data_IF_902864936844
#
_entry.id   IF_902864936844
#
_cell.length_a   1.000
_cell.length_b   1.000
_cell.length_c   1.000
_cell.angle_alpha   90.00
_cell.angle_beta   90.00
_cell.angle_gamma   90.00
#
_symmetry.space_group_name_H-M   'P 1'
#
loop_
_entity.id
_entity.type
_entity.pdbx_description
1 polymer ?
#
# COMPACT_ATOMS: atom_id res chain seq x y z
N UNK A 1 35.81 8.16 -9.29
CA UNK A 1 34.45 8.63 -9.40
C UNK A 1 33.34 7.99 -8.58
N UNK A 2 32.64 8.40 -7.59
CA UNK A 2 31.48 7.55 -6.74
C UNK A 2 30.46 7.40 -7.38
N UNK A 3 29.94 6.38 -7.78
CA UNK A 3 28.87 6.18 -8.19
C UNK A 3 27.21 7.03 -8.15
N UNK A 4 27.51 7.66 -6.97
CA UNK A 4 26.50 8.67 -6.64
C UNK A 4 26.25 9.99 -6.68
N UNK A 5 27.08 10.63 -8.22
CA UNK A 5 27.43 11.83 -8.18
C UNK A 5 26.65 11.88 -9.55
N UNK A 6 25.80 11.16 -10.62
CA UNK A 6 25.02 11.40 -11.63
C UNK A 6 23.97 11.37 -11.38
N UNK A 7 23.07 12.96 -11.41
CA UNK A 7 21.85 13.57 -10.97
C UNK A 7 20.82 12.55 -11.29
N UNK A 8 20.85 11.72 -13.11
CA UNK A 8 19.63 11.27 -13.32
C UNK A 8 19.50 9.82 -12.52
N UNK A 9 20.78 9.19 -12.06
CA UNK A 9 20.39 8.47 -10.90
C UNK A 9 19.48 8.81 -9.66
N UNK A 10 19.88 10.10 -9.27
CA UNK A 10 19.19 10.27 -8.27
C UNK A 10 18.30 11.02 -8.40
N UNK A 11 17.58 11.25 -9.41
CA UNK A 11 16.39 11.38 -9.71
C UNK A 11 15.44 10.24 -9.90
N UNK A 12 15.94 8.80 -10.47
CA UNK A 12 15.24 7.95 -10.20
C UNK A 12 15.44 7.36 -9.13
N UNK A 13 15.88 7.23 -8.26
CA UNK A 13 16.22 6.99 -6.60
C UNK A 13 14.80 7.81 -6.06
N UNK A 14 14.81 9.12 -6.69
CA UNK A 14 13.79 9.67 -5.57
C UNK A 14 12.48 9.35 -6.36
N UNK A 15 12.25 9.06 -7.36
CA UNK A 15 11.15 8.61 -8.49
C UNK A 15 10.41 7.38 -7.21
N UNK A 16 11.64 5.88 -7.52
CA UNK A 16 11.46 4.94 -6.88
C UNK A 16 10.89 5.30 -5.28
N UNK A 17 11.86 5.89 -4.64
CA UNK A 17 11.55 6.26 -2.94
C UNK A 17 10.14 6.71 -2.65
N UNK A 18 9.74 7.75 -3.88
CA UNK A 18 8.28 8.25 -3.99
C UNK A 18 7.14 7.08 -3.98
N UNK A 19 7.13 6.60 -5.40
CA UNK A 19 6.32 5.52 -5.66
C UNK A 19 6.24 4.19 -4.39
N UNK A 20 7.60 3.82 -3.86
CA UNK A 20 6.99 2.91 -2.77
C UNK A 20 6.82 3.70 -1.47
N UNK A 21 7.20 4.95 -1.23
CA UNK A 21 6.39 5.77 -0.02
C UNK A 21 4.83 5.95 -0.38
N UNK A 22 4.72 6.27 -1.52
CA UNK A 22 3.13 6.07 -1.95
C UNK A 22 1.90 4.93 -1.94
N UNK A 23 2.93 3.82 -2.40
CA UNK A 23 2.36 2.25 -2.12
C UNK A 23 1.92 2.19 -1.02
N UNK A 24 3.24 2.15 0.37
CA UNK A 24 3.54 1.77 1.91
C UNK A 24 2.17 2.56 2.25
N UNK A 25 1.51 3.87 1.73
CA UNK A 25 0.69 4.39 2.56
C UNK A 25 -0.52 4.03 2.04
N UNK A 26 -0.63 4.11 0.57
CA UNK A 26 -2.31 3.03 0.18
C UNK A 26 -2.58 1.88 0.96
N UNK A 27 -1.71 1.13 1.04
CA UNK A 27 -1.86 -0.24 1.99
C UNK A 27 -2.01 -0.26 3.84
N UNK A 28 -1.47 1.16 3.66
CA UNK A 28 -1.62 1.78 5.37
C UNK A 28 -3.38 2.00 5.30
N UNK A 29 -3.28 2.74 4.81
CA UNK A 29 -4.84 3.12 4.81
C UNK A 29 -5.99 2.53 4.32
N UNK A 30 -5.88 1.21 3.50
CA UNK A 30 -6.59 -0.09 3.74
C UNK A 30 -6.57 -0.85 4.86
N UNK A 31 -5.19 -0.95 5.69
CA UNK A 31 -5.33 -1.20 7.24
C UNK A 31 -6.19 -0.74 8.19
N UNK A 32 -5.85 0.88 7.50
CA UNK A 32 -6.68 1.66 8.77
C UNK A 32 -8.03 1.67 8.74
N UNK A 33 -8.60 1.36 7.37
CA UNK A 33 -9.91 1.22 6.99
C UNK A 33 -10.81 -0.35 7.46
N UNK A 34 -9.91 -0.98 7.02
CA UNK A 34 -10.35 -2.01 7.03
C UNK A 34 -10.45 -2.83 8.94
N UNK A 35 -9.54 -2.12 9.89
CA UNK A 35 -9.85 -1.90 11.35
C UNK A 35 -8.44 -3.41 11.51
N UNK A 36 -7.63 -3.53 10.70
CA UNK A 36 -6.67 -4.64 11.05
C UNK A 36 -5.07 -4.40 11.75
N UNK A 37 -5.11 -2.50 11.51
CA UNK A 37 -3.92 -2.27 11.94
C UNK A 37 -3.31 -2.61 13.32
N UNK A 38 -4.70 -3.16 14.47
CA UNK A 38 -4.61 -3.35 15.32
C UNK A 38 -3.27 -4.68 15.50
N UNK A 39 -2.95 -5.14 14.57
CA UNK A 39 -3.01 -6.91 14.46
C UNK A 39 -1.46 -7.00 13.54
N UNK A 40 -1.00 -5.76 13.24
CA UNK A 40 0.33 -5.14 12.59
C UNK A 40 0.91 -4.64 13.66
N UNK A 41 0.59 -3.71 14.58
CA UNK A 41 1.28 -3.19 15.92
C UNK A 41 2.01 -4.12 16.47
N UNK A 42 2.98 -4.14 17.21
CA UNK A 42 3.86 -4.91 17.89
C UNK A 42 3.50 -4.66 19.27
N UNK A 43 2.63 -4.39 19.38
CA UNK A 43 1.85 -4.85 21.06
C UNK A 43 0.28 -3.78 20.71
N UNK A 44 -0.58 -4.58 22.12
CA UNK A 44 -1.92 -4.03 21.24
C UNK A 44 -2.01 -2.52 22.04
N UNK A 45 -2.35 -1.92 21.74
CA UNK A 45 -2.64 -0.49 22.54
C UNK A 45 -3.89 0.26 22.30
N UNK A 46 -4.38 1.21 22.77
CA UNK A 46 -5.49 2.04 22.76
C UNK A 46 -5.09 3.56 21.98
N UNK A 47 -3.64 3.10 21.79
CA UNK A 47 -3.55 4.74 21.10
C UNK A 47 -2.80 3.92 19.77
N UNK A 48 -3.10 5.04 18.76
CA UNK A 48 -2.13 4.86 17.70
C UNK A 48 -0.28 4.82 17.46
N UNK A 49 -0.03 3.24 17.42
CA UNK A 49 1.65 3.30 17.72
C UNK A 49 2.68 3.84 16.29
N UNK A 50 2.07 3.07 15.02
CA UNK A 50 2.36 3.22 13.42
C UNK A 50 1.46 4.80 13.03
N UNK A 51 2.68 5.32 12.41
CA UNK A 51 1.81 6.31 11.16
C UNK A 51 1.76 5.30 9.76
N UNK A 52 0.67 5.72 9.65
CA UNK A 52 -0.17 4.89 7.78
C UNK A 52 1.26 4.27 7.63
N UNK A 53 2.23 5.11 7.17
CA UNK A 53 3.50 4.18 6.15
C UNK A 53 3.95 3.28 6.96
N UNK A 54 3.99 3.33 8.26
CA UNK A 54 4.94 2.11 8.69
C UNK A 54 4.45 0.86 8.47
N UNK A 55 2.68 1.27 9.06
CA UNK A 55 1.47 0.52 9.02
C UNK A 55 1.34 -0.30 7.97
N UNK A 56 1.60 0.47 6.38
CA UNK A 56 1.34 -0.68 5.04
C UNK A 56 3.02 -0.67 5.22
N UNK A 57 3.93 -0.91 5.69
CA UNK A 57 5.37 -1.27 5.75
C UNK A 57 5.13 -2.40 6.25
N UNK A 58 4.58 -2.98 7.35
CA UNK A 58 4.38 -4.06 8.12
C UNK A 58 3.44 -4.84 7.21
N UNK A 59 2.66 -4.14 6.86
CA UNK A 59 1.34 -5.33 5.94
C UNK A 59 1.86 -5.55 4.98
N UNK A 60 2.70 -5.03 4.21
CA UNK A 60 3.97 -5.65 2.89
C UNK A 60 4.96 -6.21 3.10
N UNK A 61 5.35 -6.08 4.58
CA UNK A 61 6.58 -7.33 5.05
C UNK A 61 6.24 -8.53 5.26
N UNK A 62 4.82 -8.44 6.07
CA UNK A 62 4.02 -9.74 6.30
C UNK A 62 3.07 -10.46 5.62
N UNK A 63 3.16 -9.53 4.53
CA UNK A 63 2.30 -9.92 3.61
C UNK A 63 0.37 -10.43 3.57
N UNK A 64 0.11 -9.45 4.78
CA UNK A 64 -0.94 -9.40 5.16
C UNK A 64 -2.12 -9.61 4.64
N UNK A 65 -2.22 -8.97 3.15
CA UNK A 65 -3.13 -8.84 2.26
C UNK A 65 -3.00 -9.81 0.85
N UNK A 66 -2.37 -11.32 1.23
CA UNK A 66 -2.31 -12.68 0.91
C UNK A 66 -3.45 -13.22 0.06
N UNK A 67 -4.51 -12.80 0.17
CA UNK A 67 -5.61 -12.33 -1.03
C UNK A 67 -5.30 -11.88 -2.15
N UNK A 68 -4.73 -12.54 -3.36
CA UNK A 68 -3.53 -12.44 -3.92
C UNK A 68 -3.77 -10.80 -4.46
N UNK A 69 -2.66 -10.36 -4.10
CA UNK A 69 -2.57 -9.13 -4.75
C UNK A 69 -3.11 -9.07 -6.88
N UNK A 70 -3.18 -10.42 -7.13
CA UNK A 70 -3.01 -10.99 -8.34
C UNK A 70 -4.97 -11.12 -8.48
N UNK A 71 -5.40 -11.46 -7.25
CA UNK A 71 -7.18 -11.09 -7.42
C UNK A 71 -7.38 -10.01 -7.11
N UNK A 72 -7.15 -8.95 -6.77
CA UNK A 72 -7.48 -7.72 -6.18
C UNK A 72 -7.27 -6.96 -7.94
N UNK A 73 -6.10 -7.22 -8.31
CA UNK A 73 -5.48 -6.79 -10.07
C UNK A 73 -6.35 -7.08 -10.72
N UNK A 74 -6.71 -8.53 -10.86
CA UNK A 74 -8.23 -9.51 -11.58
C UNK A 74 -9.25 -8.65 -11.00
N UNK A 75 -9.70 -8.43 -10.09
CA UNK A 75 -10.77 -7.60 -9.84
C UNK A 75 -10.82 -6.06 -10.34
N UNK A 76 -10.08 -5.27 -10.29
CA UNK A 76 -9.56 -4.08 -11.09
C UNK A 76 -9.58 -4.38 -12.47
N UNK A 77 -8.78 -5.54 -13.21
CA UNK A 77 -9.02 -5.75 -14.53
C UNK A 77 -10.39 -5.69 -15.19
N UNK A 78 -10.77 -6.91 -14.52
CA UNK A 78 -12.03 -7.50 -14.63
C UNK A 78 -13.45 -7.53 -13.69
N UNK A 79 -13.65 -6.12 -13.51
CA UNK A 79 -14.68 -5.68 -12.15
C UNK A 79 -16.18 -6.36 -12.43
N UNK A 80 -16.79 -6.75 -11.34
CA UNK A 80 -17.88 -6.85 -11.37
C UNK A 80 -18.77 -6.58 -11.58
N UNK A 81 -19.82 -6.94 -12.45
CA UNK A 81 -20.90 -5.23 -12.36
C UNK A 81 -20.84 -5.07 -10.95
N UNK A 82 -21.54 -5.85 -9.86
CA UNK A 82 -21.49 -5.03 -8.79
C UNK A 82 -20.79 -3.86 -8.12
N UNK A 83 -19.39 -3.98 -8.77
CA UNK A 83 -18.18 -3.11 -8.24
C UNK A 83 -18.43 -1.69 -9.23
N UNK A 84 -18.90 -2.28 -9.87
CA UNK A 84 -19.11 -1.06 -11.13
C UNK A 84 -19.99 -0.16 -11.00
N UNK A 85 -21.19 -1.04 -10.78
CA UNK A 85 -22.55 0.34 -9.51
C UNK A 85 -22.58 0.69 -8.37
N UNK A 86 -21.58 -0.10 -7.73
CA UNK A 86 -21.15 0.39 -6.63
C UNK A 86 -20.03 2.17 -6.53
N UNK A 87 -19.40 2.20 -8.10
CA UNK A 87 -18.37 2.94 -7.93
C UNK A 87 -19.30 4.09 -9.18
N UNK A 88 -20.66 3.72 -9.43
CA UNK A 88 -21.59 5.09 -10.42
C UNK A 88 -20.48 4.76 -11.34
N UNK A 89 -20.00 3.98 -12.18
CA UNK A 89 -19.49 4.00 -13.32
C UNK A 89 -20.10 3.25 -14.56
N UNK A 90 -20.52 3.68 -15.42
CA UNK A 90 -21.57 3.19 -16.83
C UNK A 90 -20.59 1.75 -17.38
N UNK A 91 -21.34 0.63 -17.38
CA UNK A 91 -21.22 -0.49 -17.80
C UNK A 91 -20.58 -0.77 -19.07
#
# INVERSE_FOLDING_TARGET
>A
DSLTRKGSRIEVLLLLSAMASFASWLVGMACETCGIDAWLAPFRSTRRLYSIMRLGREALVRRWSSTRLNELINQLRHPSPQLLDQLGAPA
#
